data_IF_683032046884
#
_entry.id   IF_683032046884
#
_cell.length_a   1.000
_cell.length_b   1.000
_cell.length_c   1.000
_cell.angle_alpha   90.00
_cell.angle_beta   90.00
_cell.angle_gamma   90.00
#
_symmetry.space_group_name_H-M   'P 1'
#
loop_
_entity.id
_entity.type
_entity.pdbx_description
1 polymer ?
#
# COMPACT_ATOMS: atom_id res chain seq x y z
N UNK A 1 5.91 9.12 -9.81
CA UNK A 1 6.51 9.07 -8.62
C UNK A 1 6.61 7.65 -8.47
N UNK A 2 6.12 6.55 -8.52
CA UNK A 2 6.03 4.82 -7.57
C UNK A 2 7.49 4.24 -8.72
N UNK A 3 7.15 4.75 -10.35
CA UNK A 3 8.86 4.24 -10.79
C UNK A 3 10.10 4.81 -10.31
N UNK A 4 10.09 5.82 -9.70
CA UNK A 4 11.26 6.31 -8.84
C UNK A 4 11.30 5.71 -7.76
N UNK A 5 10.21 5.47 -7.15
CA UNK A 5 10.69 3.96 -6.22
C UNK A 5 10.97 2.73 -6.24
N UNK A 6 10.74 2.11 -6.95
CA UNK A 6 10.48 0.94 -7.80
C UNK A 6 11.93 1.13 -8.28
N UNK A 7 12.64 1.87 -8.96
CA UNK A 7 14.01 1.67 -9.50
C UNK A 7 14.88 2.03 -8.29
N UNK A 8 14.64 2.68 -7.45
CA UNK A 8 15.56 2.92 -5.85
C UNK A 8 15.73 1.53 -5.35
N UNK A 9 14.11 0.53 -5.24
CA UNK A 9 14.67 -0.62 -4.44
C UNK A 9 15.08 -1.54 -5.52
N UNK A 10 15.00 -1.57 -6.78
CA UNK A 10 15.95 -2.16 -7.56
C UNK A 10 17.57 -2.38 -7.13
N UNK A 11 17.97 -1.13 -7.55
CA UNK A 11 19.34 -0.42 -7.29
C UNK A 11 19.85 -0.59 -5.98
N UNK A 12 19.03 -0.74 -5.39
CA UNK A 12 19.04 -1.14 -3.56
C UNK A 12 19.79 -2.56 -2.86
N UNK A 13 19.18 -3.62 -4.41
CA UNK A 13 19.06 -5.04 -4.49
C UNK A 13 17.91 -5.82 -3.68
N UNK A 14 17.09 -4.91 -3.82
CA UNK A 14 15.87 -5.53 -3.15
C UNK A 14 15.43 -6.81 -4.17
N UNK A 15 14.52 -7.47 -3.92
CA UNK A 15 14.57 -8.80 -4.39
C UNK A 15 13.00 -9.23 -4.74
N UNK A 16 12.04 -8.11 -4.49
CA UNK A 16 10.53 -8.32 -4.19
C UNK A 16 9.65 -6.95 -4.66
N UNK A 17 9.13 -6.74 -4.77
CA UNK A 17 7.89 -5.74 -4.50
C UNK A 17 6.33 -6.22 -4.13
N UNK A 18 6.33 -5.56 -2.49
CA UNK A 18 5.13 -5.86 -2.18
C UNK A 18 3.73 -4.93 -2.07
N UNK A 19 2.93 -5.09 -3.28
CA UNK A 19 1.92 -3.88 -3.43
C UNK A 19 0.77 -4.51 -2.44
N UNK A 20 0.26 -3.15 -1.58
CA UNK A 20 -0.32 -3.26 -0.62
C UNK A 20 -1.53 -3.10 -1.25
N UNK A 21 -2.36 -3.34 -1.18
CA UNK A 21 -3.73 -3.61 -2.12
C UNK A 21 -5.27 -2.96 -0.59
N UNK A 22 -4.88 -3.20 0.28
CA UNK A 22 -6.10 -3.74 1.62
C UNK A 22 -6.82 -1.52 1.99
N UNK A 23 -5.50 -0.77 1.23
CA UNK A 23 -5.81 0.53 1.90
C UNK A 23 -6.05 1.65 0.67
N UNK A 24 -6.92 1.37 0.07
CA UNK A 24 -7.32 2.77 -0.75
C UNK A 24 -7.79 3.75 0.13
N UNK A 25 -8.06 3.87 1.13
CA UNK A 25 -8.64 4.71 2.07
C UNK A 25 -7.70 4.59 3.57
N UNK A 26 -7.08 5.03 4.52
CA UNK A 26 -7.07 4.77 5.41
C UNK A 26 -7.60 4.72 6.45
N UNK A 27 -7.79 3.26 7.42
CA UNK A 27 -8.19 3.01 8.32
C UNK A 27 -8.81 4.24 9.25
N UNK A 28 -9.83 4.27 9.93
CA UNK A 28 -10.29 5.02 10.98
C UNK A 28 -9.80 4.38 12.30
N UNK A 29 -8.45 4.57 12.99
CA UNK A 29 -8.16 4.51 13.99
C UNK A 29 -8.30 5.37 15.23
N UNK A 30 -9.40 4.75 15.98
CA UNK A 30 -9.88 6.39 16.81
C UNK A 30 -8.73 6.67 18.08
N UNK A 31 -7.77 5.71 18.23
CA UNK A 31 -6.67 6.34 19.32
C UNK A 31 -5.91 7.12 18.41
N UNK A 32 -5.61 7.48 17.20
CA UNK A 32 -5.02 8.22 16.40
C UNK A 32 -5.46 9.67 16.54
N UNK A 33 -6.55 9.68 16.42
CA UNK A 33 -7.97 10.55 16.33
C UNK A 33 -7.85 11.49 17.38
N UNK A 34 -8.17 10.75 18.77
CA UNK A 34 -8.27 11.47 20.11
C UNK A 34 -7.07 11.38 20.77
N UNK A 35 -5.79 10.92 19.86
CA UNK A 35 -4.35 11.74 20.79
C UNK A 35 -3.78 12.49 19.28
N UNK A 36 -4.48 13.45 18.55
CA UNK A 36 -4.30 13.83 17.72
C UNK A 36 -3.24 13.90 17.14
N UNK A 37 -2.56 12.50 16.63
CA UNK A 37 -1.67 11.83 16.06
C UNK A 37 -0.70 13.11 15.30
N UNK A 38 0.58 13.51 15.12
CA UNK A 38 0.98 13.26 14.23
C UNK A 38 2.77 13.35 14.09
N UNK A 39 3.25 12.98 13.17
CA UNK A 39 4.57 12.70 12.79
C UNK A 39 5.71 13.65 14.05
N UNK A 40 6.26 12.90 14.71
CA UNK A 40 7.21 13.86 15.59
C UNK A 40 8.31 14.57 14.27
N UNK A 41 8.71 16.09 14.63
CA UNK A 41 9.56 16.74 13.95
C UNK A 41 10.62 16.32 13.35
N UNK A 42 11.41 15.32 14.04
CA UNK A 42 12.88 14.58 13.89
C UNK A 42 12.48 13.45 12.61
N UNK A 43 11.26 12.74 12.25
CA UNK A 43 11.05 11.94 11.80
C UNK A 43 10.88 12.12 10.23
N UNK A 44 11.43 11.59 9.43
CA UNK A 44 11.28 11.75 7.82
C UNK A 44 10.84 10.37 6.50
N UNK A 45 10.28 10.94 5.87
CA UNK A 45 9.89 10.08 5.11
C UNK A 45 10.94 9.77 3.85
N UNK A 46 12.27 9.29 4.16
CA UNK A 46 13.52 9.15 3.41
C UNK A 46 13.26 8.66 1.87
N UNK A 47 12.15 7.72 1.46
CA UNK A 47 12.24 7.14 0.31
C UNK A 47 11.27 8.27 -0.50
N UNK A 48 10.62 9.24 -0.36
CA UNK A 48 10.02 10.21 -1.21
C UNK A 48 10.94 11.65 -0.74
N UNK A 49 12.27 11.98 -0.43
CA UNK A 49 13.20 12.47 -0.50
C UNK A 49 13.77 13.10 -1.68
N UNK A 50 13.60 14.10 -2.00
CA UNK A 50 14.26 14.56 -3.65
C UNK A 50 13.48 13.84 -5.00
N UNK A 51 12.01 13.69 -4.41
CA UNK A 51 10.32 13.67 -5.30
C UNK A 51 9.75 14.83 -5.21
N UNK A 52 9.55 14.78 -6.59
CA UNK A 52 8.73 15.89 -6.90
C UNK A 52 7.33 15.67 -6.20
N UNK A 53 6.78 15.74 -5.29
CA UNK A 53 5.86 15.84 -4.65
C UNK A 53 4.59 16.75 -4.41
N UNK A 54 4.81 18.05 -5.80
CA UNK A 54 3.68 19.18 -6.00
C UNK A 54 3.06 18.63 -6.04
N UNK A 55 2.28 17.66 -6.90
CA UNK A 55 0.90 16.66 -7.55
C UNK A 55 0.34 16.22 -6.11
N UNK A 56 0.91 15.86 -5.41
CA UNK A 56 0.34 15.61 -3.89
C UNK A 56 -0.54 16.57 -3.31
N UNK A 57 -1.97 15.97 -3.49
CA UNK A 57 -3.26 17.32 -3.00
C UNK A 57 -3.42 18.10 -1.94
N UNK A 58 -2.66 19.31 -1.79
CA UNK A 58 -2.74 19.70 -0.75
C UNK A 58 -3.83 19.94 0.16
N UNK A 59 -4.73 20.04 -0.81
CA UNK A 59 -5.93 20.45 -0.13
C UNK A 59 -7.00 20.22 1.55
N UNK A 60 -6.58 18.46 1.77
CA UNK A 60 -6.89 17.57 2.84
C UNK A 60 -6.17 17.98 3.88
N UNK A 61 -6.40 19.11 4.53
CA UNK A 61 -5.84 19.07 6.52
C UNK A 61 -4.67 19.36 6.62
N UNK A 62 -4.12 20.17 7.07
CA UNK A 62 -3.16 20.86 8.00
C UNK A 62 -2.77 19.68 9.24
N UNK A 63 -1.28 19.59 8.76
CA UNK A 63 -0.27 18.82 9.72
C UNK A 63 0.54 17.52 8.72
N UNK A 64 1.19 17.51 9.14
CA UNK A 64 2.55 16.41 8.36
C UNK A 64 2.10 15.21 7.80
N UNK A 65 0.93 14.73 8.59
CA UNK A 65 -0.05 13.16 8.05
C UNK A 65 -0.71 13.35 7.02
N UNK A 66 -0.66 14.94 6.34
CA UNK A 66 -1.79 15.17 5.01
C UNK A 66 -0.88 14.67 4.08
N UNK A 67 0.38 14.78 3.74
CA UNK A 67 1.82 14.83 2.30
C UNK A 67 1.43 12.98 2.23
N UNK A 68 1.03 11.71 3.48
CA UNK A 68 1.01 10.61 3.22
C UNK A 68 -0.05 10.60 2.66
N UNK A 69 -1.50 11.17 3.01
CA UNK A 69 -2.91 10.91 2.93
C UNK A 69 -2.85 10.99 1.34
N UNK A 70 -2.77 12.19 0.80
CA UNK A 70 -2.69 12.13 -0.61
C UNK A 70 -1.60 11.29 -1.72
N UNK A 71 -0.63 10.54 -1.32
CA UNK A 71 -0.27 9.28 -1.42
C UNK A 71 -1.19 8.23 -1.66
N UNK A 72 -2.27 7.94 -1.47
CA UNK A 72 -3.41 6.76 -1.60
C UNK A 72 -3.98 7.07 -2.71
N UNK A 73 -3.85 5.87 -3.66
CA UNK A 73 -4.88 6.00 -4.89
C UNK A 73 -5.68 5.16 -5.11
N UNK A 74 -7.41 5.39 -4.69
CA UNK A 74 -8.55 5.41 -5.10
C UNK A 74 -8.83 4.23 -5.90
N UNK A 75 -8.49 4.85 -6.72
CA UNK A 75 -8.77 4.05 -8.13
C UNK A 75 -7.63 3.06 -8.61
N UNK A 76 -7.15 2.58 -7.76
CA UNK A 76 -6.12 0.95 -8.59
C UNK A 76 -7.08 0.23 -8.63
N UNK A 77 -6.66 -0.76 -9.77
CA UNK A 77 -7.41 -2.63 -9.98
C UNK A 77 -6.37 -2.62 -10.18
N UNK A 78 -6.82 -3.82 -10.74
CA UNK A 78 -6.05 -5.31 -10.97
C UNK A 78 -5.28 -4.66 -12.27
N UNK A 79 -5.16 -3.91 -13.04
CA UNK A 79 -4.74 -3.28 -14.26
C UNK A 79 -3.36 -2.99 -14.02
N UNK A 80 -3.27 -1.98 -12.75
CA UNK A 80 -2.06 -1.73 -11.74
C UNK A 80 -1.32 -2.27 -11.36
N UNK A 81 -1.39 -3.87 -11.45
CA UNK A 81 -0.66 -4.58 -11.07
C UNK A 81 0.39 -5.47 -12.14
N UNK A 82 -0.41 -5.60 -13.86
CA UNK A 82 0.09 -5.56 -14.50
C UNK A 82 0.69 -4.31 -14.92
N UNK A 83 0.37 -2.81 -14.67
CA UNK A 83 1.11 -1.67 -15.05
C UNK A 83 2.51 -2.40 -14.21
N UNK A 84 2.80 -2.53 -13.12
CA UNK A 84 3.72 -2.49 -12.09
C UNK A 84 4.55 -3.76 -12.89
N UNK A 85 4.41 -4.56 -13.78
CA UNK A 85 5.03 -5.55 -14.09
C UNK A 85 5.84 -5.04 -15.33
N UNK A 86 5.31 -3.93 -16.22
CA UNK A 86 5.79 -3.27 -17.07
C UNK A 86 7.12 -2.41 -16.76
N UNK A 87 7.32 -2.07 -15.09
CA UNK A 87 8.25 -1.10 -14.37
C UNK A 87 9.32 -1.68 -14.26
N UNK A 88 9.37 -3.06 -13.68
CA UNK A 88 10.09 -4.38 -12.63
C UNK A 88 10.18 -5.34 -13.21
N UNK A 89 10.99 -5.61 -13.40
CA UNK A 89 11.33 -7.31 -13.38
C UNK A 89 11.39 -8.22 -12.06
N UNK A 90 11.29 -7.70 -11.05
CA UNK A 90 11.22 -8.28 -9.58
C UNK A 90 9.86 -8.72 -9.38
N UNK A 91 9.60 -10.11 -8.43
CA UNK A 91 8.78 -10.20 -8.13
C UNK A 91 7.03 -9.61 -7.78
N UNK A 92 6.24 -9.56 -8.00
CA UNK A 92 5.30 -8.86 -7.19
C UNK A 92 4.49 -9.55 -6.58
N UNK A 93 4.39 -9.17 -5.18
CA UNK A 93 3.63 -10.20 -4.45
C UNK A 93 2.35 -8.68 -3.82
N UNK A 94 1.19 -9.19 -4.21
CA UNK A 94 -0.37 -8.72 -3.75
C UNK A 94 -0.66 -8.88 -2.06
N UNK A 95 -0.45 -7.70 -1.04
CA UNK A 95 -0.46 -7.93 0.24
C UNK A 95 -2.08 -7.13 0.25
N UNK A 96 -3.12 -7.78 1.36
CA UNK A 96 -3.91 -7.42 1.84
C UNK A 96 -5.13 -8.28 1.24
N UNK A 97 -5.08 -9.28 0.41
CA UNK A 97 -6.07 -10.64 0.20
C UNK A 97 -6.84 -11.30 1.54
N UNK A 98 -7.79 -11.32 0.88
CA UNK A 98 -8.79 -11.90 2.23
C UNK A 98 -9.63 -12.96 1.71
N UNK A 99 -9.85 -13.01 0.66
CA UNK A 99 -11.03 -13.78 -0.32
C UNK A 99 -10.33 -14.66 -1.35
N UNK A 100 -11.31 -15.77 -1.50
CA UNK A 100 -10.77 -16.78 -2.65
C UNK A 100 -10.87 -15.83 -4.58
N UNK A 101 -12.12 -15.26 -4.14
CA UNK A 101 -12.32 -14.25 -5.48
C UNK A 101 -11.05 -13.51 -6.08
N UNK A 102 -10.62 -12.51 -4.68
CA UNK A 102 -9.44 -11.55 -5.17
C UNK A 102 -8.24 -12.35 -5.58
N UNK A 103 -7.65 -13.69 -4.56
CA UNK A 103 -6.57 -14.35 -5.30
C UNK A 103 -7.10 -14.75 -6.66
N UNK A 104 -7.56 -15.25 -6.94
CA UNK A 104 -8.06 -15.64 -8.42
C UNK A 104 -7.82 -14.51 -9.34
N UNK A 105 -8.39 -13.33 -9.54
CA UNK A 105 -7.91 -11.91 -9.71
C UNK A 105 -6.55 -11.95 -9.69
N UNK A 106 -6.02 -12.02 -8.95
CA UNK A 106 -4.39 -11.27 -7.93
C UNK A 106 -3.34 -12.40 -9.21
N UNK A 107 -4.20 -13.78 -9.16
CA UNK A 107 -3.26 -14.32 -9.85
C UNK A 107 -3.16 -14.33 -11.60
N UNK A 108 -4.68 -13.98 -11.93
CA UNK A 108 -4.65 -13.76 -13.61
C UNK A 108 -4.03 -12.77 -13.59
N UNK A 109 -3.89 -11.35 -12.57
CA UNK A 109 -3.35 -10.31 -12.95
C UNK A 109 -1.12 -10.24 -12.97
N UNK A 110 -1.13 -11.97 -12.52
CA UNK A 110 -0.02 -12.08 -12.82
C UNK A 110 0.98 -11.84 -11.59
N UNK A 111 0.21 -11.82 -10.39
CA UNK A 111 1.00 -11.87 -9.13
C UNK A 111 2.23 -12.67 -8.95
N UNK A 112 3.23 -12.34 -8.38
CA UNK A 112 4.04 -13.67 -8.18
C UNK A 112 3.87 -14.22 -6.70
N UNK A 113 2.95 -13.86 -5.80
CA UNK A 113 2.46 -14.12 -4.87
C UNK A 113 1.22 -13.67 -4.31
N UNK A 114 0.89 -14.08 -3.22
CA UNK A 114 -0.43 -13.73 -2.15
C UNK A 114 0.47 -13.26 -0.41
N UNK A 115 0.08 -12.38 0.41
CA UNK A 115 -0.14 -12.08 1.43
C UNK A 115 -1.26 -11.87 2.00
N UNK A 116 -1.98 -12.77 2.52
CA UNK A 116 -2.86 -13.34 3.47
C UNK A 116 -3.38 -12.29 4.60
N UNK A 117 -3.50 -10.63 4.63
CA UNK A 117 -3.58 -9.64 5.28
C UNK A 117 -4.54 -8.84 5.19
N UNK A 118 -5.12 -8.29 7.06
CA UNK A 118 -5.89 -7.95 7.08
C UNK A 118 -5.77 -5.98 7.81
N UNK A 119 -3.86 -5.94 7.09
CA UNK A 119 -3.68 -4.68 7.80
C UNK A 119 -2.96 -5.01 9.66
N UNK A 120 -3.26 -6.04 10.02
CA UNK A 120 -3.05 -5.66 11.17
C UNK A 120 -4.18 -5.49 12.21
N UNK A 121 -5.28 -5.63 11.41
CA UNK A 121 -6.63 -5.47 11.59
C UNK A 121 -7.30 -3.55 11.84
N UNK A 122 -5.93 -2.80 11.62
CA UNK A 122 -5.74 -1.55 11.16
C UNK A 122 -6.83 -0.37 10.25
N UNK A 123 -7.53 -0.93 9.16
CA UNK A 123 -7.60 -0.73 8.04
C UNK A 123 -9.45 -0.66 8.12
N UNK A 124 -10.05 -2.06 7.92
CA UNK A 124 -11.40 -2.45 8.05
C UNK A 124 -11.82 -3.34 9.77
N UNK A 125 -12.40 -2.93 10.00
CA UNK A 125 -12.84 -3.92 11.35
C UNK A 125 -13.87 -4.83 10.75
N UNK A 126 -14.39 -6.11 11.52
CA UNK A 126 -15.22 -6.76 10.98
C UNK A 126 -14.49 -8.17 10.08
N UNK A 127 -13.20 -7.47 9.17
CA UNK A 127 -12.63 -8.28 8.67
C UNK A 127 -12.02 -10.12 9.32
N UNK A 128 -11.98 -11.01 8.54
CA UNK A 128 -11.72 -12.36 9.41
C UNK A 128 -10.23 -11.88 9.52
N UNK A 129 -9.83 -12.81 10.75
CA UNK A 129 -8.36 -12.99 11.01
C UNK A 129 -7.67 -13.73 9.66
N UNK A 130 -6.56 -13.21 9.68
CA UNK A 130 -5.74 -13.73 8.06
C UNK A 130 -5.72 -15.57 8.71
N UNK A 131 -5.99 -15.76 9.44
CA UNK A 131 -5.51 -17.25 9.75
C UNK A 131 -6.91 -18.31 9.27
N UNK A 132 -8.11 -17.31 9.65
CA UNK A 132 -9.80 -18.10 9.08
C UNK A 132 -9.47 -17.76 7.95
N UNK A 133 -8.97 -16.99 7.00
CA UNK A 133 -9.24 -16.27 5.60
C UNK A 133 -8.06 -17.48 4.89
N UNK A 134 -7.05 -18.27 5.50
CA UNK A 134 -5.55 -18.83 4.99
C UNK A 134 -6.47 -20.16 4.02
N UNK A 135 -7.08 -20.65 4.53
CA UNK A 135 -7.40 -22.26 3.76
C UNK A 135 -8.24 -21.62 2.59
N UNK A 136 -9.25 -20.11 2.69
CA UNK A 136 -10.32 -20.32 1.42
C UNK A 136 -9.09 -19.16 -0.08
N UNK A 137 -7.97 -18.55 0.74
CA UNK A 137 -7.37 -17.97 -0.07
C UNK A 137 -6.05 -18.97 -0.67
#
# INVERSE_FOLDING_TARGET
MVTKLVRRAENAGFKAIVLTADSPVIGRREAGIKNRFTLPSYVRLKNFEGMDLEKVDKTKRSGHTSTVNGLYDQSLTWKDVKWLQTITSLPILVKGVLTAEDTRLAIQAGAAGIIVSNHGARQLDYVPATIMALEEV
#
